data_IF_650379931438
#
_entry.id   IF_650379931438
#
_cell.length_a   1.000
_cell.length_b   1.000
_cell.length_c   1.000
_cell.angle_alpha   90.00
_cell.angle_beta   90.00
_cell.angle_gamma   90.00
#
_symmetry.space_group_name_H-M   'P 1'
#
loop_
_entity.id
_entity.type
_entity.pdbx_description
1 polymer ?
#
# COMPACT_ATOMS: atom_id res chain seq x y z
N UNK A 1 35.95 -32.03 -4.01
CA UNK A 1 34.79 -32.15 -4.99
C UNK A 1 34.41 -31.00 -4.32
N UNK A 2 34.16 -29.69 -4.69
CA UNK A 2 33.78 -28.38 -3.84
C UNK A 2 32.37 -27.92 -4.92
N UNK A 3 31.34 -28.25 -3.66
CA UNK A 3 30.02 -27.75 -4.51
C UNK A 3 29.75 -26.31 -4.62
N UNK A 4 30.20 -25.42 -5.45
CA UNK A 4 29.81 -23.94 -5.83
C UNK A 4 28.54 -24.14 -5.15
N UNK A 5 27.96 -23.36 -4.54
CA UNK A 5 26.59 -22.46 -4.33
C UNK A 5 26.18 -21.62 -4.94
N UNK A 6 25.26 -21.46 -6.32
CA UNK A 6 24.95 -20.59 -6.95
C UNK A 6 24.01 -19.73 -6.05
N UNK A 7 23.86 -18.84 -5.67
CA UNK A 7 23.39 -17.91 -5.47
C UNK A 7 21.89 -17.18 -6.29
N UNK A 8 21.02 -17.69 -5.96
CA UNK A 8 19.75 -17.01 -6.76
C UNK A 8 19.35 -15.36 -6.43
N UNK A 9 19.92 -14.56 -6.88
CA UNK A 9 19.88 -12.97 -7.05
C UNK A 9 20.46 -12.69 -8.11
N UNK A 10 19.64 -12.13 -8.17
CA UNK A 10 19.62 -11.09 -9.49
C UNK A 10 19.70 -11.26 -11.32
N UNK A 11 18.10 -11.88 -11.59
CA UNK A 11 18.27 -11.41 -12.36
C UNK A 11 16.90 -10.05 -13.23
N UNK A 12 17.68 -9.05 -12.73
CA UNK A 12 17.05 -7.89 -13.00
C UNK A 12 17.49 -7.35 -14.52
N UNK A 13 16.43 -7.26 -15.29
CA UNK A 13 16.99 -6.59 -16.78
C UNK A 13 17.44 -4.64 -16.47
N UNK A 14 18.34 -3.95 -16.98
CA UNK A 14 19.25 -3.06 -16.97
C UNK A 14 18.44 -2.17 -17.24
N UNK A 15 17.66 -1.62 -16.50
CA UNK A 15 16.55 -0.02 -16.87
C UNK A 15 15.06 0.00 -16.22
N UNK A 16 15.08 -1.38 -15.75
CA UNK A 16 13.64 -1.13 -15.01
C UNK A 16 14.11 -0.46 -13.69
N UNK A 17 13.46 1.06 -13.61
CA UNK A 17 13.32 1.35 -12.23
C UNK A 17 12.18 0.01 -11.31
N UNK A 18 12.72 0.25 -10.37
CA UNK A 18 11.52 -0.82 -9.40
C UNK A 18 10.46 0.00 -9.27
N UNK A 19 9.57 -1.50 -9.75
CA UNK A 19 7.86 -0.66 -9.64
C UNK A 19 7.84 -0.56 -7.81
N UNK A 20 7.48 0.84 -7.67
CA UNK A 20 7.31 1.16 -6.69
C UNK A 20 5.97 0.86 -5.99
N UNK A 21 5.99 -0.98 -5.43
CA UNK A 21 4.51 -1.21 -5.68
C UNK A 21 3.45 -0.52 -4.33
N UNK A 22 2.72 0.19 -4.53
CA UNK A 22 2.23 1.06 -3.88
C UNK A 22 1.49 0.36 -2.49
N UNK A 23 2.16 0.37 -1.09
CA UNK A 23 1.38 0.15 0.04
C UNK A 23 0.05 0.90 0.86
N UNK A 24 -0.35 1.48 -0.02
CA UNK A 24 -1.82 2.20 0.09
C UNK A 24 -2.72 0.86 0.47
N UNK A 25 -3.20 0.80 1.55
CA UNK A 25 -4.50 0.11 2.32
C UNK A 25 -5.31 -0.22 1.55
N UNK A 26 -5.85 1.35 0.94
CA UNK A 26 -6.74 1.29 -0.25
C UNK A 26 -6.80 0.67 -1.03
N UNK A 27 -5.47 0.62 -1.94
CA UNK A 27 -5.45 -0.05 -3.26
C UNK A 27 -5.37 -1.43 -3.13
N UNK A 28 -4.78 -2.07 -1.73
CA UNK A 28 -4.74 -3.17 -1.81
C UNK A 28 -5.65 -4.28 -0.79
N UNK A 29 -7.13 -3.25 -0.60
CA UNK A 29 -7.94 -4.08 0.37
C UNK A 29 -9.22 -3.66 -0.25
N UNK A 30 -9.45 -4.79 -1.09
CA UNK A 30 -10.68 -4.67 -1.74
C UNK A 30 -11.64 -4.54 -1.16
N UNK A 31 -12.19 -4.76 0.31
CA UNK A 31 -13.12 -4.48 1.21
C UNK A 31 -13.31 -2.96 1.60
N UNK A 32 -12.23 -2.31 1.00
CA UNK A 32 -12.65 -0.80 1.33
C UNK A 32 -13.31 0.00 0.40
N UNK A 33 -12.94 -0.74 -1.07
CA UNK A 33 -13.83 -0.57 -1.99
C UNK A 33 -15.18 -0.88 -2.43
N UNK A 34 -15.55 -1.94 -1.58
CA UNK A 34 -17.21 -1.90 -1.36
C UNK A 34 -18.01 -1.73 0.07
N UNK A 35 -18.78 -0.27 -0.24
CA UNK A 35 -19.46 0.33 0.60
C UNK A 35 -20.13 -0.30 1.63
N UNK A 36 -20.78 -1.02 1.44
CA UNK A 36 -21.76 -2.59 2.05
C UNK A 36 -20.73 -3.06 2.73
N UNK A 37 -19.92 -3.13 2.44
CA UNK A 37 -19.08 -3.67 3.65
C UNK A 37 -18.02 -2.96 4.43
N UNK A 38 -17.69 -1.83 4.36
CA UNK A 38 -17.30 -0.61 4.88
C UNK A 38 -18.66 -0.37 6.01
N UNK A 39 -19.77 -0.40 5.22
CA UNK A 39 -20.98 -0.08 6.44
C UNK A 39 -21.18 -0.98 7.65
N UNK A 40 -21.22 -2.11 7.20
CA UNK A 40 -21.29 -3.21 8.08
C UNK A 40 -20.04 -3.59 8.76
N UNK A 41 -18.40 -3.08 8.40
CA UNK A 41 -17.35 -3.06 9.46
C UNK A 41 -17.85 -2.09 10.78
N UNK A 42 -18.25 -0.94 10.02
CA UNK A 42 -18.52 0.17 10.66
C UNK A 42 -19.45 0.13 11.99
N UNK A 43 -20.50 -0.84 11.67
CA UNK A 43 -21.10 -0.84 12.72
C UNK A 43 -20.80 -2.21 13.64
N UNK A 44 -20.16 -2.80 13.21
CA UNK A 44 -19.27 -3.84 14.35
C UNK A 44 -18.90 -3.24 15.66
N UNK A 45 -18.69 -4.03 16.84
CA UNK A 45 -18.35 -3.28 18.01
C UNK A 45 -16.34 -3.67 18.06
N UNK A 46 -15.88 -3.24 18.59
CA UNK A 46 -14.54 -3.57 18.39
C UNK A 46 -13.67 -4.64 18.66
N UNK A 47 -14.96 -5.29 19.71
CA UNK A 47 -13.94 -6.85 20.38
C UNK A 47 -14.86 -7.63 18.60
N UNK A 48 -15.90 -7.46 18.22
CA UNK A 48 -16.10 -8.16 17.46
C UNK A 48 -15.01 -8.67 15.87
N UNK A 49 -14.72 -6.84 15.86
CA UNK A 49 -13.77 -7.09 15.00
C UNK A 49 -12.67 -7.79 15.19
N UNK A 50 -11.70 -7.43 16.41
CA UNK A 50 -10.44 -8.11 16.60
C UNK A 50 -10.94 -9.83 16.57
N UNK A 51 -12.22 -9.98 16.96
CA UNK A 51 -12.47 -11.59 17.18
C UNK A 51 -12.33 -12.14 15.68
N UNK A 52 -13.03 -11.38 14.73
CA UNK A 52 -13.17 -12.16 13.07
C UNK A 52 -11.60 -11.35 12.75
N UNK A 53 -10.73 -10.50 13.17
CA UNK A 53 -9.43 -11.12 12.73
C UNK A 53 -8.71 -12.17 13.25
N UNK A 54 -9.10 -12.61 14.27
CA UNK A 54 -8.54 -13.48 14.80
C UNK A 54 -8.86 -14.81 13.91
N UNK A 55 -10.21 -14.83 13.36
CA UNK A 55 -10.70 -15.97 12.59
C UNK A 55 -10.53 -16.23 11.90
N UNK A 56 -9.99 -15.05 11.15
CA UNK A 56 -9.29 -15.11 9.48
C UNK A 56 -8.18 -15.70 9.45
N UNK A 57 -6.75 -15.26 10.77
CA UNK A 57 -5.59 -15.95 10.83
C UNK A 57 -5.54 -17.22 11.12
N UNK A 58 -6.97 -17.36 11.46
CA UNK A 58 -7.08 -19.07 12.41
C UNK A 58 -7.10 -19.97 10.94
N UNK A 59 -7.93 -19.32 10.17
CA UNK A 59 -8.98 -19.83 8.89
C UNK A 59 -7.64 -20.04 7.38
N UNK A 60 -6.92 -18.91 7.80
CA UNK A 60 -5.52 -18.38 7.28
C UNK A 60 -4.29 -19.63 7.56
N UNK A 61 -4.31 -20.10 8.67
CA UNK A 61 -3.08 -20.99 9.29
C UNK A 61 -3.47 -22.49 8.40
N UNK A 62 -5.02 -22.77 9.05
CA UNK A 62 -5.52 -23.98 8.63
C UNK A 62 -6.03 -24.44 7.31
N UNK A 63 -6.13 -23.31 6.47
CA UNK A 63 -5.87 -23.72 5.23
C UNK A 63 -4.77 -24.01 4.36
N UNK A 64 -4.11 -23.53 4.89
CA UNK A 64 -1.68 -23.93 4.76
C UNK A 64 -1.76 -24.94 4.57
N UNK A 65 -2.13 -25.82 6.06
CA UNK A 65 -1.60 -27.18 6.22
C UNK A 65 -2.83 -27.84 5.63
N UNK A 66 -3.92 -27.62 5.14
CA UNK A 66 -5.08 -28.64 4.14
C UNK A 66 -4.55 -28.52 3.20
N UNK A 67 -3.78 -27.23 2.76
CA UNK A 67 -3.10 -26.97 1.21
C UNK A 67 -2.12 -28.18 1.29
N UNK A 68 -1.14 -28.16 2.20
CA UNK A 68 0.01 -29.20 2.22
C UNK A 68 0.07 -30.42 2.06
N UNK A 69 -1.42 -30.85 2.83
CA UNK A 69 -1.86 -31.92 2.83
C UNK A 69 -2.07 -32.25 1.73
N UNK A 70 -2.86 -31.98 0.66
CA UNK A 70 -3.97 -32.14 -0.47
C UNK A 70 -2.58 -32.46 -1.44
N UNK A 71 -1.45 -31.47 -1.58
CA UNK A 71 -0.23 -31.71 -2.32
C UNK A 71 0.50 -33.03 -1.95
N UNK A 72 0.63 -32.80 -0.87
CA UNK A 72 1.50 -34.55 -0.47
C UNK A 72 0.67 -35.73 -1.18
N UNK A 73 -0.42 -34.98 -0.72
CA UNK A 73 -1.42 -36.79 -1.56
C UNK A 73 -1.81 -36.18 -3.16
N UNK A 74 -0.85 -35.44 -3.83
CA UNK A 74 -0.80 -35.30 -5.29
C UNK A 74 -2.54 -35.09 -5.65
N UNK A 75 -3.29 -34.40 -4.77
CA UNK A 75 -4.53 -33.35 -5.22
C UNK A 75 -4.55 -32.31 -5.35
N UNK A 76 -3.53 -31.84 -6.37
CA UNK A 76 -2.95 -30.69 -7.09
C UNK A 76 -4.48 -29.45 -6.77
N UNK A 77 -5.26 -29.76 -7.50
CA UNK A 77 -6.45 -28.51 -7.80
C UNK A 77 -7.24 -28.19 -6.29
N UNK A 78 -7.71 -29.48 -5.29
CA UNK A 78 -7.72 -29.22 -4.21
C UNK A 78 -6.55 -28.22 -3.15
N UNK A 79 -5.33 -28.71 -3.44
CA UNK A 79 -4.71 -28.27 -2.45
C UNK A 79 -3.98 -26.28 -3.49
N UNK A 80 -4.27 -26.30 -3.86
CA UNK A 80 -4.39 -24.45 -4.92
C UNK A 80 -5.73 -23.99 -4.47
N UNK A 81 -6.63 -24.79 -4.60
CA UNK A 81 -7.87 -24.19 -3.83
C UNK A 81 -7.84 -23.42 -2.41
N UNK A 82 -7.11 -24.49 -1.32
CA UNK A 82 -6.55 -24.48 0.06
C UNK A 82 -5.84 -23.42 0.34
N UNK A 83 -4.76 -23.43 -0.56
CA UNK A 83 -3.68 -21.92 -0.70
C UNK A 83 -4.39 -20.69 -1.21
N UNK A 84 -5.09 -20.87 -2.12
CA UNK A 84 -5.46 -19.56 -2.51
C UNK A 84 -6.41 -18.95 -0.78
N UNK A 85 -7.27 -19.95 -0.64
CA UNK A 85 -8.20 -19.53 0.75
C UNK A 85 -7.11 -18.97 1.94
N UNK A 86 -6.63 -19.62 1.83
CA UNK A 86 -5.27 -19.19 2.79
C UNK A 86 -4.60 -17.98 2.62
N UNK A 87 -4.35 -17.75 1.59
CA UNK A 87 -3.78 -16.23 0.97
C UNK A 87 -4.96 -15.08 1.35
N UNK A 88 -6.26 -15.32 0.59
CA UNK A 88 -7.28 -14.69 0.60
C UNK A 88 -7.57 -13.84 2.31
N UNK A 89 -8.01 -14.93 3.11
CA UNK A 89 -7.66 -14.88 4.44
C UNK A 89 -6.87 -13.78 5.39
N UNK A 90 -5.46 -14.53 4.92
CA UNK A 90 -4.50 -13.56 5.29
C UNK A 90 -5.06 -11.90 4.96
N UNK A 91 -5.32 -11.65 3.52
CA UNK A 91 -5.29 -10.15 2.87
C UNK A 91 -6.67 -9.43 3.64
N UNK A 92 -7.85 -10.22 3.61
CA UNK A 92 -8.56 -9.79 4.31
C UNK A 92 -8.55 -9.43 5.99
N UNK A 93 -7.19 -10.14 6.48
CA UNK A 93 -7.34 -10.03 8.20
C UNK A 93 -6.10 -9.00 8.17
N UNK A 94 -5.17 -8.63 6.97
CA UNK A 94 -4.37 -7.25 6.88
C UNK A 94 -5.02 -6.46 6.52
N UNK A 95 -5.90 -6.28 6.34
CA UNK A 95 -7.21 -5.25 5.19
C UNK A 95 -8.07 -4.93 6.61
N UNK A 96 -8.39 -5.39 7.20
CA UNK A 96 -9.60 -5.49 8.62
C UNK A 96 -8.58 -4.72 9.52
N UNK A 97 -7.44 -5.17 9.93
CA UNK A 97 -6.68 -4.35 10.70
C UNK A 97 -5.82 -2.92 10.38
N UNK A 98 -5.43 -2.56 8.82
CA UNK A 98 -5.66 -1.72 8.56
C UNK A 98 -6.74 -0.58 8.75
N UNK A 99 -7.97 -0.86 8.54
CA UNK A 99 -8.94 -0.24 8.05
C UNK A 99 -9.19 1.25 9.52
N UNK A 100 -9.00 0.22 10.81
CA UNK A 100 -8.97 0.99 12.16
C UNK A 100 -8.08 2.47 12.08
N UNK A 101 -6.97 1.88 11.01
CA UNK A 101 -5.53 3.21 11.12
C UNK A 101 -5.74 4.07 9.79
N UNK A 102 -6.70 3.58 9.04
CA UNK A 102 -6.98 4.94 7.79
C UNK A 102 -8.15 5.45 8.26
N UNK A 103 -9.44 5.19 9.02
CA UNK A 103 -10.09 6.10 9.53
C UNK A 103 -9.74 7.22 10.34
N UNK A 104 -8.89 6.71 11.03
CA UNK A 104 -8.03 7.92 12.60
C UNK A 104 -7.23 8.75 11.66
N UNK A 105 -6.87 8.92 10.30
CA UNK A 105 -6.16 9.93 9.05
C UNK A 105 -7.09 10.04 7.93
N UNK A 106 -7.70 10.59 7.97
CA UNK A 106 -8.54 11.29 6.93
C UNK A 106 -7.68 12.35 6.16
N UNK A 107 -6.40 13.11 6.80
CA UNK A 107 -6.08 14.72 6.72
C UNK A 107 -4.31 14.36 6.66
N UNK A 108 -3.69 12.64 6.41
CA UNK A 108 -2.43 12.62 5.95
C UNK A 108 -2.60 12.45 4.77
N UNK A 109 -3.40 11.61 4.23
CA UNK A 109 -3.40 10.98 2.77
C UNK A 109 -3.69 11.99 1.63
N UNK A 110 -4.35 13.43 2.36
CA UNK A 110 -4.64 14.76 1.16
C UNK A 110 -3.16 15.27 1.09
N UNK A 111 -2.07 15.28 2.39
CA UNK A 111 -0.69 15.77 1.87
C UNK A 111 -0.27 14.68 0.88
N UNK A 112 -0.08 13.62 0.78
CA UNK A 112 0.97 12.52 0.27
C UNK A 112 0.63 12.66 -1.56
N UNK A 113 -0.29 12.82 -1.63
CA UNK A 113 -0.95 13.09 -3.26
C UNK A 113 -0.55 14.79 -4.25
N UNK A 114 -0.15 15.96 -3.17
CA UNK A 114 0.11 17.27 -3.43
C UNK A 114 1.86 16.93 -4.37
N UNK A 115 1.69 17.47 -5.48
CA UNK A 115 2.96 17.67 -6.41
C UNK A 115 3.82 18.39 -5.66
N UNK A 116 4.97 18.26 -4.83
CA UNK A 116 5.77 19.19 -4.70
C UNK A 116 6.17 20.26 -5.70
N UNK A 117 5.60 21.63 -6.25
CA UNK A 117 5.77 22.62 -7.08
C UNK A 117 7.21 22.83 -6.49
N UNK A 118 8.91 22.55 -7.28
CA UNK A 118 9.65 22.78 -7.36
C UNK A 118 9.35 24.04 -7.87
N UNK A 119 9.78 25.62 -7.03
CA UNK A 119 9.68 26.55 -6.77
C UNK A 119 10.94 26.75 -7.67
N UNK A 120 11.40 27.41 -8.57
CA UNK A 120 12.46 27.81 -9.08
C UNK A 120 13.66 27.98 -8.22
N UNK A 121 14.46 27.64 -8.70
CA UNK A 121 15.79 27.45 -7.97
C UNK A 121 16.40 28.85 -6.65
N UNK A 122 16.34 28.88 -5.32
CA UNK A 122 16.93 30.10 -4.67
C UNK A 122 18.62 30.17 -5.07
N UNK A 123 18.88 31.45 -4.63
CA UNK A 123 20.51 31.63 -5.63
C UNK A 123 21.52 30.82 -4.82
N UNK A 124 21.12 30.22 -3.48
CA UNK A 124 21.88 29.72 -2.87
C UNK A 124 21.91 28.18 -2.49
N UNK A 125 21.08 27.38 -3.65
CA UNK A 125 21.55 26.11 -3.89
C UNK A 125 21.06 25.40 -3.04
N UNK A 126 20.20 25.35 -1.81
CA UNK A 126 19.30 24.63 -1.27
C UNK A 126 17.70 24.94 -1.47
N UNK A 127 17.06 23.40 -1.76
CA UNK A 127 16.04 23.36 -2.24
C UNK A 127 15.06 23.58 -0.91
N UNK A 128 14.76 24.94 -0.85
CA UNK A 128 13.02 25.38 -0.34
C UNK A 128 11.90 24.11 -0.19
N UNK A 129 11.71 23.65 0.88
CA UNK A 129 10.32 22.41 0.88
C UNK A 129 9.15 23.15 1.77
N UNK A 130 8.34 23.56 0.70
CA UNK A 130 7.10 24.48 1.49
C UNK A 130 6.05 23.70 1.74
N UNK A 131 5.05 23.81 2.53
CA UNK A 131 3.52 23.19 2.16
C UNK A 131 3.04 24.79 1.55
N UNK A 132 1.80 23.84 0.84
CA UNK A 132 1.25 24.86 0.29
C UNK A 132 -0.09 25.59 0.94
N UNK A 133 0.31 26.93 0.65
CA UNK A 133 -0.89 27.94 1.49
C UNK A 133 -0.07 28.80 2.50
N UNK A 134 1.03 28.59 2.84
CA UNK A 134 2.25 29.35 3.42
C UNK A 134 2.69 30.71 2.12
N UNK A 135 1.76 31.91 2.28
CA UNK A 135 2.72 32.79 1.72
C UNK A 135 4.51 33.60 1.73
N UNK A 136 5.32 33.41 1.10
CA UNK A 136 6.34 33.28 1.27
C UNK A 136 6.95 35.41 1.17
N UNK A 137 7.37 35.67 2.66
CA UNK A 137 7.52 36.53 2.74
C UNK A 137 8.68 37.30 2.16
N UNK A 138 9.61 36.45 1.44
CA UNK A 138 10.97 37.21 1.06
C UNK A 138 11.15 36.39 -0.35
N UNK A 139 9.93 35.91 -1.00
CA UNK A 139 9.62 35.90 -2.53
C UNK A 139 9.15 37.12 -3.39
N UNK A 140 10.13 38.30 -3.36
CA UNK A 140 10.25 39.46 -4.39
C UNK A 140 9.97 38.65 -5.34
N UNK A 141 8.53 38.54 -6.44
CA UNK A 141 8.50 38.10 -7.23
C UNK A 141 8.83 39.18 -8.43
N UNK A 142 10.04 39.65 -9.11
CA UNK A 142 10.20 40.39 -10.05
C UNK A 142 9.07 39.94 -11.59
N UNK A 143 8.52 41.17 -11.46
CA UNK A 143 7.48 41.00 -12.13
C UNK A 143 7.94 41.93 -13.62
N UNK A 144 8.57 40.95 -14.32
CA UNK A 144 9.38 41.46 -15.23
C UNK A 144 9.35 40.43 -16.62
N UNK A 145 8.02 40.65 -17.32
CA UNK A 145 8.20 40.71 -19.20
C UNK A 145 6.96 39.91 -19.24
N UNK A 146 5.79 40.87 -19.56
CA UNK A 146 4.08 41.04 -20.55
C UNK A 146 4.85 40.94 -21.88
N UNK A 147 4.86 40.25 -22.91
CA UNK A 147 5.13 40.80 -24.13
C UNK A 147 3.32 41.57 -24.37
N UNK A 148 3.30 42.67 -24.41
CA UNK A 148 2.40 43.07 -25.23
C UNK A 148 2.48 42.42 -27.04
N UNK A 149 1.27 42.23 -27.39
CA UNK A 149 0.94 41.64 -28.80
C UNK A 149 0.96 42.85 -29.75
N UNK A 150 1.28 42.46 -30.98
CA UNK A 150 0.91 43.28 -32.05
C UNK A 150 1.07 41.91 -32.93
#
# INVERSE_FOLDING_TARGET
MSTTTMSASQFTAPGSAPVQRSNRPDVRNPMLRMPEIAEGWAALPPDSRAALVGFLQVISKASRAHGAHHMEKRKFQSGAYWMAKAVDSRHLALAARHWETARLQPDSQARQGAPAQICGKVSDGHPCRMPVGSGCPDCTVSLHDVPEGS
#
